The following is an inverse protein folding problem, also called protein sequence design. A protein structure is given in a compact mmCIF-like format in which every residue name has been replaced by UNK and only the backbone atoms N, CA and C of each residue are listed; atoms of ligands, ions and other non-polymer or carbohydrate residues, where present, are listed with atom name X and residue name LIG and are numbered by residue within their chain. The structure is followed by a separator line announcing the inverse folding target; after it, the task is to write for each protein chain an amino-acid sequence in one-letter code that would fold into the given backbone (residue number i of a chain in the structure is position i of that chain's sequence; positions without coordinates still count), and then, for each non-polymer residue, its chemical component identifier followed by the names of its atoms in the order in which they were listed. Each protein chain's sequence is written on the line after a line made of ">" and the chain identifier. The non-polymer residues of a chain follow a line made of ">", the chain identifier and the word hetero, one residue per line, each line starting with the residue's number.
data_IF_898637821779
#
_entry.id   IF_898637821779
#
_cell.length_a   1.000
_cell.length_b   1.000
_cell.length_c   1.000
_cell.angle_alpha   90.00
_cell.angle_beta   90.00
_cell.angle_gamma   90.00
#
_symmetry.space_group_name_H-M   'P 1'
#
loop_
_entity.id
_entity.type
_entity.pdbx_description
1 polymer ?
#
# COMPACT_ATOMS: atom_id res chain seq x y z
N UNK A 1 -6.23 -53.45 26.90
CA UNK A 1 -7.34 -53.14 26.10
C UNK A 1 -7.52 -51.65 26.53
N UNK A 2 -8.05 -50.69 25.64
CA UNK A 2 -8.59 -49.69 26.56
C UNK A 2 -8.56 -48.73 24.88
N UNK A 3 -9.76 -48.86 24.38
CA UNK A 3 -10.32 -48.19 23.05
C UNK A 3 -10.32 -46.39 23.84
N UNK A 4 -9.33 -45.57 23.12
CA UNK A 4 -9.64 -44.27 23.09
C UNK A 4 -11.14 -44.18 22.42
N UNK A 5 -12.00 -43.80 22.58
CA UNK A 5 -13.45 -43.01 21.58
C UNK A 5 -12.54 -41.87 21.76
N UNK A 6 -12.56 -41.90 19.88
CA UNK A 6 -12.22 -40.35 19.16
C UNK A 6 -13.49 -40.07 19.87
N UNK A 7 -12.79 -38.09 19.86
CA UNK A 7 -14.13 -37.78 20.01
C UNK A 7 -14.84 -37.30 18.55
N UNK A 8 -16.05 -37.35 18.08
CA UNK A 8 -16.92 -36.92 16.54
C UNK A 8 -16.04 -35.06 16.53
N UNK A 9 -15.25 -35.14 15.72
CA UNK A 9 -15.17 -33.60 15.10
C UNK A 9 -16.37 -33.56 14.20
N UNK A 10 -17.08 -32.91 15.14
CA UNK A 10 -18.43 -32.14 14.39
C UNK A 10 -17.82 -31.39 13.03
N UNK A 11 -18.46 -30.73 12.12
CA UNK A 11 -17.84 -30.41 11.19
C UNK A 11 -17.39 -28.68 11.63
N UNK A 12 -16.02 -28.78 12.01
CA UNK A 12 -15.34 -27.64 12.06
C UNK A 12 -16.03 -25.86 11.15
N UNK A 13 -16.06 -25.39 12.12
CA UNK A 13 -16.69 -23.90 11.09
C UNK A 13 -16.86 -23.46 10.23
N UNK A 14 -17.16 -23.89 9.04
CA UNK A 14 -16.95 -23.38 7.68
C UNK A 14 -16.89 -22.16 7.31
N UNK A 15 -15.82 -21.87 7.92
CA UNK A 15 -15.23 -19.99 7.83
C UNK A 15 -14.18 -20.40 7.29
N UNK A 16 -13.77 -20.01 6.02
CA UNK A 16 -13.09 -18.91 5.62
C UNK A 16 -12.66 -17.49 6.80
N UNK A 17 -11.37 -16.67 6.39
CA UNK A 17 -11.72 -15.21 6.92
C UNK A 17 -13.20 -14.56 6.54
N UNK A 18 -13.51 -14.27 7.61
CA UNK A 18 -15.16 -13.86 6.96
C UNK A 18 -14.91 -12.80 6.05
N UNK A 19 -15.47 -12.66 5.02
CA UNK A 19 -15.40 -12.15 3.30
C UNK A 19 -14.96 -10.95 3.95
N UNK A 20 -13.84 -10.50 3.52
CA UNK A 20 -13.19 -9.15 3.91
C UNK A 20 -14.22 -8.29 3.58
N UNK A 21 -14.99 -7.30 4.15
CA UNK A 21 -15.69 -6.73 3.70
C UNK A 21 -15.20 -5.36 3.10
N UNK A 22 -15.59 -5.30 1.99
CA UNK A 22 -14.56 -5.04 0.95
C UNK A 22 -14.88 -3.53 1.37
N UNK A 23 -13.63 -3.06 1.95
CA UNK A 23 -13.23 -0.98 2.77
C UNK A 23 -13.91 -0.24 1.43
N UNK A 24 -14.81 0.63 2.27
CA UNK A 24 -15.69 1.51 1.36
C UNK A 24 -14.49 2.24 0.75
N UNK A 25 -14.18 3.10 -0.44
CA UNK A 25 -13.52 3.65 -1.13
C UNK A 25 -13.24 5.25 -0.76
N UNK A 26 -12.39 5.19 0.46
CA UNK A 26 -12.59 6.52 1.02
C UNK A 26 -12.57 8.08 0.55
N UNK A 27 -13.29 9.27 0.57
CA UNK A 27 -13.58 9.81 -0.16
C UNK A 27 -12.32 10.87 -0.77
N UNK A 28 -12.51 11.01 -2.17
CA UNK A 28 -11.22 11.65 -2.60
C UNK A 28 -10.74 12.53 -2.21
N UNK A 29 -9.38 12.78 -1.77
CA UNK A 29 -9.32 14.71 -1.19
C UNK A 29 -9.70 15.41 -1.69
N UNK A 30 -9.84 16.13 -1.31
CA UNK A 30 -9.83 17.72 -2.36
C UNK A 30 -8.88 18.39 -2.17
N UNK A 31 -7.79 18.46 -3.08
CA UNK A 31 -6.46 18.70 -2.51
C UNK A 31 -6.51 19.95 -3.29
N UNK A 32 -6.74 21.11 -2.55
CA UNK A 32 -6.37 22.11 -3.11
C UNK A 32 -4.77 22.73 -3.32
N UNK A 33 -4.72 22.39 -4.38
CA UNK A 33 -3.01 22.77 -4.98
C UNK A 33 -3.13 23.39 -6.53
N UNK A 34 -2.44 24.44 -6.79
CA UNK A 34 -2.61 24.74 -8.51
C UNK A 34 -1.77 23.30 -9.57
N UNK A 35 -1.91 23.24 -10.73
CA UNK A 35 -1.21 22.68 -11.37
C UNK A 35 0.59 23.16 -11.36
N UNK A 36 0.89 24.30 -11.57
CA UNK A 36 2.11 25.13 -11.58
C UNK A 36 2.47 25.21 -9.96
N UNK A 37 1.74 25.01 -9.21
CA UNK A 37 1.94 24.76 -7.49
C UNK A 37 2.96 23.33 -7.64
N UNK A 38 2.13 22.22 -7.75
CA UNK A 38 2.74 20.82 -7.82
C UNK A 38 3.74 20.61 -8.33
N UNK A 39 3.63 21.23 -9.51
CA UNK A 39 5.06 21.22 -10.48
C UNK A 39 6.14 22.03 -9.81
N UNK A 40 6.38 22.99 -9.13
CA UNK A 40 7.30 23.82 -8.18
C UNK A 40 7.55 22.76 -7.64
N UNK A 41 6.54 22.06 -6.49
CA UNK A 41 6.83 21.27 -5.73
C UNK A 41 8.15 20.05 -6.02
N UNK A 42 7.34 19.32 -7.36
CA UNK A 42 8.39 18.77 -7.77
C UNK A 42 9.80 18.69 -8.24
N UNK A 43 10.02 19.92 -8.83
CA UNK A 43 11.03 20.32 -9.29
C UNK A 43 12.11 20.77 -7.96
N UNK A 44 11.37 21.03 -7.23
CA UNK A 44 12.18 22.08 -5.81
C UNK A 44 12.83 20.43 -5.06
N UNK A 45 11.93 19.64 -5.10
CA UNK A 45 12.37 18.56 -4.05
C UNK A 45 13.65 17.62 -4.41
N UNK A 46 14.03 17.05 -3.41
CA UNK A 46 15.54 15.86 -3.94
C UNK A 46 15.07 14.58 -3.49
N UNK A 47 13.62 14.34 -2.93
CA UNK A 47 13.55 13.30 -2.75
C UNK A 47 12.32 12.55 -2.62
N UNK A 48 12.30 11.50 -3.23
CA UNK A 48 10.54 10.98 -3.28
C UNK A 48 10.60 9.30 -3.04
N UNK A 49 8.84 9.31 -2.95
CA UNK A 49 8.61 7.70 -2.38
C UNK A 49 8.37 7.46 -3.67
N UNK A 50 8.48 6.05 -4.16
CA UNK A 50 7.70 5.36 -5.20
C UNK A 50 7.47 4.19 -4.31
N UNK A 51 6.28 4.30 -4.63
CA UNK A 51 5.05 2.81 -4.05
C UNK A 51 4.91 2.68 -5.53
N UNK A 52 4.61 0.83 -5.15
CA UNK A 52 4.17 0.11 -6.23
C UNK A 52 3.39 -1.09 -5.47
N UNK A 53 3.15 -1.89 -6.12
CA UNK A 53 2.31 -3.38 -5.83
C UNK A 53 3.11 -4.27 -6.17
N UNK A 54 3.82 -5.17 -5.27
CA UNK A 54 4.32 -6.14 -5.63
C UNK A 54 3.46 -7.39 -6.12
N UNK A 55 3.64 -7.87 -6.82
CA UNK A 55 2.95 -9.17 -7.58
C UNK A 55 1.82 -10.11 -6.35
N UNK A 56 2.14 -10.01 -5.09
CA UNK A 56 1.47 -10.38 -4.43
C UNK A 56 0.76 -9.79 -3.73
N UNK A 57 0.19 -8.71 -4.19
CA UNK A 57 -0.81 -7.51 -3.84
C UNK A 57 -0.38 -6.52 -2.81
N UNK A 58 0.97 -6.79 -2.21
CA UNK A 58 1.51 -6.10 -0.71
C UNK A 58 2.26 -4.73 -1.48
N UNK A 59 1.53 -3.55 -0.67
CA UNK A 59 2.52 -2.10 -1.24
C UNK A 59 3.56 -2.48 -0.69
N UNK A 60 4.74 -1.37 -1.43
CA UNK A 60 5.98 -1.18 -1.31
C UNK A 60 6.40 0.22 -1.74
N UNK A 61 7.45 0.65 -0.80
CA UNK A 61 7.60 2.29 -0.84
C UNK A 61 9.41 1.88 -0.73
N UNK A 62 9.77 2.65 -1.86
CA UNK A 62 11.33 2.59 -1.67
C UNK A 62 11.46 4.36 -1.88
N UNK A 63 12.41 4.89 -0.98
CA UNK A 63 12.94 6.29 -1.54
C UNK A 63 13.67 6.30 -1.94
N UNK A 64 13.86 7.23 -3.28
CA UNK A 64 14.80 7.73 -4.63
C UNK A 64 15.30 9.12 -4.60
N UNK A 65 16.30 9.00 -5.12
CA UNK A 65 16.57 10.94 -5.50
C UNK A 65 16.46 10.99 -6.40
N UNK A 66 15.94 12.14 -7.05
CA UNK A 66 15.42 13.07 -7.82
C UNK A 66 16.45 13.83 -8.47
N UNK A 67 16.55 13.90 -10.23
CA UNK A 67 17.26 14.79 -10.90
C UNK A 67 16.30 15.53 -11.61
N UNK A 68 16.26 17.08 -11.36
CA UNK A 68 15.36 17.85 -12.57
C UNK A 68 16.56 19.15 -13.19
N UNK A 69 15.87 19.47 -14.31
CA UNK A 69 16.92 20.38 -15.19
C UNK A 69 17.17 21.75 -14.92
N UNK A 70 16.50 21.98 -13.10
CA UNK A 70 16.80 23.05 -12.58
C UNK A 70 18.18 22.53 -11.45
N UNK A 71 18.21 21.22 -11.26
CA UNK A 71 19.07 20.97 -10.14
C UNK A 71 20.64 21.43 -10.34
N UNK A 72 21.28 22.20 -10.15
CA UNK A 72 22.65 22.57 -10.74
C UNK A 72 23.23 21.17 -10.33
N UNK A 73 23.65 20.39 -10.94
CA UNK A 73 24.77 19.48 -10.45
C UNK A 73 25.87 19.80 -9.30
N UNK A 74 25.32 19.61 -8.31
CA UNK A 74 26.53 19.64 -7.10
C UNK A 74 28.06 19.52 -7.81
N UNK A 75 28.99 21.06 -7.30
CA UNK A 75 30.13 21.30 -8.06
C UNK A 75 31.12 20.61 -6.96
#
# INVERSE_FOLDING_TARGET
>A
MGRQRGRPHGPGPAGGPPDRVPQPRPPRPRLTGSWPEARRLLEDAELYWLATVRADGRPHVTPLIGVSPRTPMAR
#
